data_IF_249808660864
#
_entry.id   IF_249808660864
#
_cell.length_a   1.000
_cell.length_b   1.000
_cell.length_c   1.000
_cell.angle_alpha   90.00
_cell.angle_beta   90.00
_cell.angle_gamma   90.00
#
_symmetry.space_group_name_H-M   'P 1'
#
loop_
_entity.id
_entity.type
_entity.pdbx_description
1 polymer ?
#
# COMPACT_ATOMS: atom_id res chain seq x y z
N UNK A 1 -17.10 -66.32 -42.00
CA UNK A 1 -17.08 -65.03 -41.26
C UNK A 1 -17.19 -63.78 -41.63
N UNK A 2 -17.78 -62.34 -41.56
CA UNK A 2 -17.31 -60.85 -42.38
C UNK A 2 -17.44 -60.24 -41.21
N UNK A 3 -16.21 -59.11 -41.11
CA UNK A 3 -16.36 -58.30 -40.04
C UNK A 3 -17.61 -56.66 -40.19
N UNK A 4 -17.58 -56.52 -38.82
CA UNK A 4 -19.10 -56.24 -39.02
C UNK A 4 -18.33 -54.32 -38.98
N UNK A 5 -18.60 -53.21 -39.89
CA UNK A 5 -18.34 -51.76 -39.86
C UNK A 5 -18.37 -51.01 -38.35
N UNK A 6 -17.33 -50.40 -38.56
CA UNK A 6 -17.15 -49.55 -37.32
C UNK A 6 -17.80 -47.76 -37.01
N UNK A 7 -18.32 -47.90 -36.01
CA UNK A 7 -19.51 -46.57 -36.37
C UNK A 7 -18.15 -45.72 -35.89
N UNK A 8 -18.56 -44.63 -36.85
CA UNK A 8 -17.84 -43.18 -36.44
C UNK A 8 -19.16 -42.54 -35.33
N UNK A 9 -17.79 -42.32 -34.74
CA UNK A 9 -18.57 -41.15 -33.88
C UNK A 9 -18.21 -39.49 -34.08
N UNK A 10 -19.34 -39.04 -33.95
CA UNK A 10 -19.58 -38.00 -34.44
C UNK A 10 -18.99 -36.97 -33.27
N UNK A 11 -17.76 -36.41 -33.27
CA UNK A 11 -17.06 -35.89 -32.07
C UNK A 11 -18.41 -34.01 -31.84
N UNK A 12 -18.71 -34.14 -30.82
CA UNK A 12 -19.65 -32.77 -30.28
C UNK A 12 -18.86 -31.22 -30.69
N UNK A 13 -18.80 -30.49 -31.31
CA UNK A 13 -18.14 -29.08 -31.32
C UNK A 13 -18.61 -28.42 -30.45
N UNK A 14 -17.74 -28.53 -29.24
CA UNK A 14 -17.50 -27.26 -28.32
C UNK A 14 -17.93 -25.93 -28.61
N UNK A 15 -18.96 -25.58 -27.48
CA UNK A 15 -19.24 -24.16 -28.11
C UNK A 15 -18.10 -22.73 -27.82
N UNK A 16 -17.89 -22.19 -28.37
CA UNK A 16 -17.30 -21.05 -28.26
C UNK A 16 -16.94 -20.49 -27.66
N UNK A 17 -15.89 -19.32 -26.56
CA UNK A 17 -16.12 -19.04 -25.80
C UNK A 17 -17.04 -17.81 -26.21
N UNK A 18 -17.88 -17.10 -25.07
CA UNK A 18 -18.32 -16.39 -24.88
C UNK A 18 -17.64 -14.93 -25.43
N UNK A 19 -17.34 -14.03 -26.07
CA UNK A 19 -17.16 -12.48 -26.50
C UNK A 19 -16.90 -11.62 -24.97
N UNK A 20 -15.97 -11.34 -24.28
CA UNK A 20 -15.49 -10.46 -22.92
C UNK A 20 -17.03 -9.18 -23.25
N UNK A 21 -17.11 -8.69 -24.36
CA UNK A 21 -18.27 -8.06 -24.57
C UNK A 21 -19.53 -8.13 -24.08
N UNK A 22 -19.79 -9.43 -24.14
CA UNK A 22 -21.66 -10.45 -23.83
C UNK A 22 -21.13 -10.64 -22.31
N UNK A 23 -20.14 -10.80 -21.76
CA UNK A 23 -19.64 -10.95 -20.24
C UNK A 23 -20.48 -9.82 -19.31
N UNK A 24 -19.89 -8.57 -19.85
CA UNK A 24 -19.74 -7.44 -19.65
C UNK A 24 -21.07 -6.49 -19.70
N UNK A 25 -21.75 -6.99 -20.76
CA UNK A 25 -23.49 -6.57 -20.95
C UNK A 25 -24.18 -7.37 -20.13
N UNK A 26 -23.71 -8.82 -19.58
CA UNK A 26 -24.86 -9.54 -18.68
C UNK A 26 -24.05 -8.82 -17.09
N UNK A 27 -23.23 -8.61 -17.23
CA UNK A 27 -23.06 -8.13 -15.49
C UNK A 27 -23.98 -6.42 -15.11
N UNK A 28 -23.40 -5.65 -16.32
CA UNK A 28 -24.62 -4.28 -16.25
C UNK A 28 -26.09 -4.72 -16.03
N UNK A 29 -26.38 -5.69 -17.33
CA UNK A 29 -27.99 -6.23 -16.97
C UNK A 29 -28.01 -7.18 -15.12
N UNK A 30 -27.08 -7.59 -14.75
CA UNK A 30 -27.25 -8.64 -13.51
C UNK A 30 -27.59 -6.90 -12.52
N UNK A 31 -26.92 -6.03 -12.42
CA UNK A 31 -26.43 -5.33 -11.66
C UNK A 31 -27.86 -4.00 -11.14
N UNK A 32 -28.47 -3.74 -12.96
CA UNK A 32 -29.52 -3.45 -13.39
C UNK A 32 -30.73 -4.04 -12.54
N UNK A 33 -31.04 -5.21 -11.72
CA UNK A 33 -32.13 -5.90 -11.72
C UNK A 33 -32.05 -7.03 -10.27
N UNK A 34 -30.30 -6.80 -9.65
CA UNK A 34 -30.24 -7.89 -8.37
C UNK A 34 -30.63 -6.90 -7.00
N UNK A 35 -30.55 -5.42 -7.20
CA UNK A 35 -30.98 -5.11 -6.13
C UNK A 35 -32.36 -5.48 -5.55
N UNK A 36 -33.07 -6.41 -5.57
CA UNK A 36 -34.04 -6.66 -4.94
C UNK A 36 -33.94 -8.54 -4.95
N UNK A 37 -32.45 -9.29 -5.11
CA UNK A 37 -32.62 -10.24 -4.51
C UNK A 37 -31.40 -10.21 -3.52
N UNK A 38 -31.47 -11.15 -2.63
CA UNK A 38 -30.42 -11.34 -1.54
C UNK A 38 -28.93 -11.33 -2.19
N UNK A 39 -28.45 -10.28 -1.25
CA UNK A 39 -27.04 -10.02 -1.44
C UNK A 39 -26.06 -11.08 -1.99
N UNK A 40 -26.14 -12.02 -0.87
CA UNK A 40 -25.50 -13.04 -1.43
C UNK A 40 -26.00 -13.98 -2.75
N UNK A 41 -27.02 -14.46 -3.14
CA UNK A 41 -27.69 -14.57 -4.21
C UNK A 41 -26.87 -13.87 -5.43
N UNK A 42 -27.32 -12.40 -5.38
CA UNK A 42 -26.77 -11.77 -6.38
C UNK A 42 -25.29 -11.87 -6.39
N UNK A 43 -24.39 -12.27 -5.77
CA UNK A 43 -22.96 -12.02 -5.52
C UNK A 43 -22.31 -13.58 -6.14
N UNK A 44 -22.99 -14.22 -5.72
CA UNK A 44 -23.14 -15.82 -6.62
C UNK A 44 -23.59 -15.95 -8.05
N UNK A 45 -24.03 -15.12 -8.51
CA UNK A 45 -24.63 -15.00 -9.72
C UNK A 45 -23.28 -14.55 -10.59
N UNK A 46 -22.95 -13.24 -9.72
CA UNK A 46 -21.63 -12.40 -10.16
C UNK A 46 -20.63 -13.61 -10.19
N UNK A 47 -20.36 -14.11 -9.60
CA UNK A 47 -18.87 -15.34 -9.55
C UNK A 47 -19.31 -16.35 -10.50
N UNK A 48 -20.57 -16.76 -10.63
CA UNK A 48 -20.78 -17.68 -11.69
C UNK A 48 -20.87 -17.42 -12.96
N UNK A 49 -21.04 -15.95 -13.53
CA UNK A 49 -21.34 -15.17 -14.72
C UNK A 49 -19.86 -14.90 -15.29
N UNK A 50 -18.64 -14.46 -14.18
CA UNK A 50 -17.64 -14.09 -14.60
C UNK A 50 -16.68 -14.88 -14.05
N UNK A 51 -15.42 -15.22 -14.86
CA UNK A 51 -14.74 -16.37 -14.71
C UNK A 51 -13.73 -15.52 -13.70
N UNK A 52 -12.64 -16.46 -12.99
CA UNK A 52 -12.04 -15.64 -11.74
C UNK A 52 -11.02 -15.23 -12.25
N UNK A 53 -10.05 -15.52 -12.92
CA UNK A 53 -9.03 -14.87 -13.64
C UNK A 53 -9.71 -13.42 -14.25
N UNK A 54 -10.96 -12.86 -14.58
CA UNK A 54 -11.08 -11.56 -15.40
C UNK A 54 -12.01 -10.87 -14.22
N UNK A 55 -12.62 -11.57 -12.58
CA UNK A 55 -13.11 -11.14 -11.81
C UNK A 55 -12.86 -9.79 -11.15
N UNK A 56 -11.44 -9.44 -11.00
CA UNK A 56 -11.03 -8.28 -10.80
C UNK A 56 -11.11 -7.11 -11.59
N UNK A 57 -10.55 -7.42 -12.68
CA UNK A 57 -10.74 -6.31 -13.45
C UNK A 57 -11.82 -5.70 -14.29
N UNK A 58 -13.06 -6.63 -13.88
CA UNK A 58 -14.98 -6.24 -14.34
C UNK A 58 -14.90 -5.73 -13.01
N UNK A 59 -14.77 -5.91 -11.80
CA UNK A 59 -15.33 -5.19 -10.76
C UNK A 59 -14.54 -3.63 -10.81
N UNK A 60 -13.45 -3.83 -11.45
CA UNK A 60 -13.13 -2.20 -11.42
C UNK A 60 -13.44 -1.74 -12.52
N UNK A 61 -13.96 -1.85 -13.51
CA UNK A 61 -14.32 -1.13 -14.95
C UNK A 61 -15.83 -1.08 -14.52
N UNK A 62 -16.91 -1.90 -14.03
CA UNK A 62 -18.12 -1.89 -14.02
C UNK A 62 -18.58 -2.09 -12.39
N UNK A 63 -17.92 -2.58 -11.40
CA UNK A 63 -18.74 -2.62 -10.17
C UNK A 63 -18.59 -1.42 -9.20
N UNK A 64 -16.53 -0.95 -9.74
CA UNK A 64 -16.43 0.23 -8.46
C UNK A 64 -17.00 1.43 -9.16
N UNK A 65 -17.21 1.50 -10.48
CA UNK A 65 -17.97 3.22 -10.72
C UNK A 65 -19.10 3.11 -10.09
N UNK A 66 -19.84 2.36 -10.01
CA UNK A 66 -21.36 2.42 -9.68
C UNK A 66 -21.44 2.83 -7.95
N UNK A 67 -20.30 2.15 -7.19
CA UNK A 67 -20.19 2.39 -5.97
C UNK A 67 -19.49 4.02 -5.81
N UNK A 68 -18.76 4.57 -6.05
CA UNK A 68 -18.33 5.75 -6.22
C UNK A 68 -18.95 7.12 -6.42
N UNK A 69 -19.79 6.36 -7.69
CA UNK A 69 -20.88 7.04 -8.23
C UNK A 69 -20.37 8.64 -8.31
N UNK A 70 -20.18 8.51 -10.18
CA UNK A 70 -19.15 9.17 -10.59
C UNK A 70 -20.27 10.45 -10.81
N UNK A 71 -19.59 12.05 -9.89
CA UNK A 71 -20.41 12.69 -9.31
C UNK A 71 -20.85 13.66 -9.71
N UNK A 72 -20.27 13.52 -11.38
CA UNK A 72 -20.66 15.03 -12.42
C UNK A 72 -21.78 14.89 -13.21
N UNK A 73 -22.80 13.76 -12.75
CA UNK A 73 -23.91 13.18 -13.63
C UNK A 73 -25.02 13.10 -12.77
N UNK A 74 -25.71 13.92 -12.32
CA UNK A 74 -27.29 14.01 -12.21
C UNK A 74 -27.75 14.13 -10.62
N UNK A 75 -27.56 15.05 -9.95
CA UNK A 75 -28.18 14.87 -8.68
C UNK A 75 -29.46 14.55 -8.23
N UNK A 76 -30.25 14.99 -9.72
CA UNK A 76 -31.76 14.61 -9.24
C UNK A 76 -32.17 12.71 -9.38
N UNK A 77 -31.17 11.88 -9.42
CA UNK A 77 -31.37 10.47 -9.05
C UNK A 77 -30.62 9.57 -8.06
N UNK A 78 -30.75 10.36 -7.20
CA UNK A 78 -29.96 10.16 -5.91
C UNK A 78 -30.83 9.07 -5.27
N UNK A 79 -32.16 8.68 -4.45
CA UNK A 79 -32.87 7.78 -4.34
C UNK A 79 -32.75 6.38 -4.86
N UNK A 80 -32.55 6.12 -6.41
CA UNK A 80 -32.81 4.66 -7.08
C UNK A 80 -31.30 4.20 -7.01
N UNK A 81 -29.84 5.14 -6.26
CA UNK A 81 -28.74 4.69 -6.71
C UNK A 81 -28.56 3.90 -5.51
N UNK A 82 -29.09 4.28 -4.43
CA UNK A 82 -28.15 3.56 -2.83
C UNK A 82 -28.38 2.09 -2.90
N UNK A 83 -29.48 1.32 -3.49
CA UNK A 83 -29.91 -0.23 -3.48
C UNK A 83 -28.37 -0.44 -4.48
N UNK A 84 -28.47 0.11 -5.40
CA UNK A 84 -27.28 -0.05 -6.20
C UNK A 84 -26.18 0.00 -6.14
N UNK A 85 -25.58 1.19 -5.05
CA UNK A 85 -24.54 1.18 -4.45
C UNK A 85 -24.29 -0.04 -3.12
N UNK A 86 -24.98 -0.06 -2.70
CA UNK A 86 -25.11 -1.21 -1.29
C UNK A 86 -25.29 -3.02 -2.20
N UNK A 87 -25.62 -2.63 -3.14
CA UNK A 87 -25.10 -3.94 -3.70
C UNK A 87 -24.00 -4.24 -4.74
N UNK A 88 -23.24 -3.12 -5.32
CA UNK A 88 -22.01 -3.15 -5.90
C UNK A 88 -20.73 -3.08 -4.52
N UNK A 89 -21.07 -2.29 -3.33
CA UNK A 89 -20.25 -2.91 -1.92
C UNK A 89 -20.12 -4.62 -2.19
N UNK A 90 -21.48 -4.78 -1.70
CA UNK A 90 -21.28 -6.71 -1.10
C UNK A 90 -21.17 -7.01 -2.38
N UNK A 91 -20.94 -6.95 -3.21
CA UNK A 91 -20.16 -7.67 -4.74
C UNK A 91 -18.61 -7.59 -4.04
N UNK A 92 -17.90 -5.98 -4.14
CA UNK A 92 -16.76 -5.90 -3.61
C UNK A 92 -16.26 -6.90 -2.47
N UNK A 93 -16.42 -6.58 -1.66
CA UNK A 93 -16.85 -7.28 -0.64
C UNK A 93 -16.48 -8.76 -0.36
N UNK A 94 -18.08 -9.56 -1.13
CA UNK A 94 -17.65 -11.08 -1.64
C UNK A 94 -16.52 -11.56 -2.79
N UNK A 95 -15.97 -10.58 -3.16
CA UNK A 95 -15.13 -11.30 -4.08
C UNK A 95 -13.88 -11.60 -3.01
N UNK A 96 -13.67 -11.15 -2.05
CA UNK A 96 -12.40 -11.62 -1.10
C UNK A 96 -12.73 -11.41 0.36
N UNK A 97 -14.21 -12.18 0.69
CA UNK A 97 -14.87 -12.39 1.93
C UNK A 97 -14.13 -13.41 2.89
N UNK A 98 -13.29 -14.76 1.91
CA UNK A 98 -12.46 -15.49 2.50
C UNK A 98 -11.15 -15.39 3.50
N UNK A 99 -10.47 -13.59 2.92
CA UNK A 99 -9.86 -13.22 3.79
C UNK A 99 -9.98 -12.28 4.68
N UNK A 100 -9.31 -12.04 5.72
CA UNK A 100 -9.27 -10.72 6.40
C UNK A 100 -9.71 -9.53 5.65
N UNK A 101 -10.00 -8.08 6.24
CA UNK A 101 -11.17 -7.42 5.59
C UNK A 101 -9.79 -6.60 5.27
N UNK A 102 -8.61 -6.72 5.86
CA UNK A 102 -7.10 -5.81 6.35
C UNK A 102 -6.50 -6.23 4.73
N UNK A 103 -6.96 -7.11 4.08
CA UNK A 103 -6.13 -7.80 2.96
C UNK A 103 -7.32 -7.40 1.30
N UNK A 104 -8.16 -6.97 1.73
CA UNK A 104 -9.21 -6.69 0.51
C UNK A 104 -8.73 -5.32 0.13
N UNK A 105 -8.33 -5.64 -1.24
CA UNK A 105 -7.69 -4.70 -2.82
C UNK A 105 -8.72 -3.61 -2.50
N UNK A 106 -9.98 -4.05 -2.12
CA UNK A 106 -11.58 -2.59 -2.16
C UNK A 106 -11.38 -1.66 -0.82
N UNK A 107 -10.88 -2.23 0.06
CA UNK A 107 -10.68 -1.89 1.56
C UNK A 107 -10.10 -0.15 1.51
N UNK A 108 -9.52 0.76 0.98
CA UNK A 108 -9.24 1.70 1.04
C UNK A 108 -10.17 2.69 0.34
N UNK A 109 -10.87 1.97 -0.69
CA UNK A 109 -12.14 2.57 -1.70
C UNK A 109 -13.43 2.90 -0.89
N UNK A 110 -13.68 1.88 0.19
CA UNK A 110 -14.61 1.98 1.14
C UNK A 110 -14.67 2.82 2.34
N UNK A 111 -13.37 2.67 2.57
CA UNK A 111 -13.53 3.77 3.46
C UNK A 111 -13.22 5.09 3.23
N UNK A 112 -12.83 5.54 2.50
CA UNK A 112 -12.96 6.45 1.42
C UNK A 112 -14.63 7.30 1.02
N UNK A 113 -15.08 6.49 0.75
CA UNK A 113 -16.68 6.13 0.34
C UNK A 113 -17.20 6.48 1.74
N UNK A 114 -16.79 5.86 2.55
CA UNK A 114 -17.46 5.93 3.81
C UNK A 114 -17.27 6.82 4.49
N UNK A 115 -16.45 7.58 4.50
CA UNK A 115 -16.15 8.83 5.61
C UNK A 115 -16.65 9.89 4.62
N UNK A 116 -16.55 10.08 3.34
CA UNK A 116 -17.20 10.87 2.38
C UNK A 116 -18.77 10.94 2.38
N UNK A 117 -19.71 9.93 2.47
CA UNK A 117 -20.92 9.94 3.06
C UNK A 117 -20.99 9.96 3.85
N UNK A 118 -20.43 10.04 5.07
CA UNK A 118 -20.68 10.16 6.61
C UNK A 118 -20.63 11.17 6.91
N UNK A 119 -19.76 12.15 5.99
CA UNK A 119 -20.14 13.46 6.24
C UNK A 119 -20.74 14.51 5.47
N UNK A 120 -21.71 13.76 4.58
CA UNK A 120 -22.55 14.33 3.89
C UNK A 120 -24.02 13.78 4.47
N UNK A 121 -24.16 12.73 5.08
CA UNK A 121 -25.33 12.49 5.96
C UNK A 121 -25.30 12.82 7.63
N UNK A 122 -24.24 13.59 7.82
CA UNK A 122 -24.09 13.99 8.85
C UNK A 122 -24.46 15.82 8.88
N UNK A 123 -24.21 16.43 7.45
CA UNK A 123 -24.55 17.54 7.38
C UNK A 123 -26.19 17.79 6.93
N UNK A 124 -26.80 16.79 6.62
CA UNK A 124 -28.26 16.94 6.59
C UNK A 124 -29.03 16.21 7.49
N UNK A 125 -28.19 15.77 8.57
CA UNK A 125 -28.66 15.39 9.81
C UNK A 125 -29.17 16.61 10.79
N UNK A 126 -28.01 17.99 10.57
CA UNK A 126 -27.79 19.13 11.22
C UNK A 126 -28.77 19.95 10.83
N UNK A 127 -29.53 19.16 9.63
CA UNK A 127 -30.39 20.51 9.15
C UNK A 127 -31.74 19.83 9.16
N UNK A 128 -31.58 18.51 10.22
CA UNK A 128 -33.26 18.37 10.97
C UNK A 128 -33.56 17.28 9.61
N UNK A 129 -32.91 16.64 8.86
CA UNK A 129 -32.96 15.61 7.90
C UNK A 129 -32.89 14.26 8.24
N UNK A 130 -33.70 13.66 7.68
CA UNK A 130 -33.03 11.85 7.74
C UNK A 130 -32.06 11.49 6.11
N UNK A 131 -30.63 11.67 6.25
CA UNK A 131 -29.59 10.98 4.74
C UNK A 131 -30.33 10.17 3.99
N UNK A 132 -30.58 9.94 2.85
CA UNK A 132 -30.68 9.06 1.91
C UNK A 132 -29.84 8.13 1.82
N UNK A 133 -28.55 9.01 2.37
CA UNK A 133 -27.09 8.28 2.44
C UNK A 133 -26.69 7.24 3.43
N UNK A 134 -27.52 7.32 4.88
CA UNK A 134 -27.31 6.81 6.36
C UNK A 134 -26.87 5.40 6.28
N UNK A 135 -28.23 4.50 5.27
CA UNK A 135 -28.18 2.77 5.17
C UNK A 135 -26.81 2.74 4.09
N UNK A 136 -26.36 3.61 2.94
CA UNK A 136 -24.81 3.07 2.76
C UNK A 136 -23.99 3.02 3.45
N UNK A 137 -23.76 4.17 4.23
CA UNK A 137 -22.65 3.69 5.34
C UNK A 137 -22.95 3.67 6.47
N UNK A 138 -23.75 2.67 6.92
CA UNK A 138 -24.44 1.43 7.31
C UNK A 138 -23.78 0.40 7.06
N UNK A 139 -23.85 0.38 5.58
CA UNK A 139 -23.66 -1.45 4.74
C UNK A 139 -21.75 -1.03 5.10
N UNK A 140 -21.21 -0.27 4.57
CA UNK A 140 -19.94 0.15 4.23
C UNK A 140 -19.35 0.12 5.71
N UNK A 141 -19.99 0.56 7.11
CA UNK A 141 -18.98 0.51 8.50
C UNK A 141 -18.88 -1.51 8.32
N UNK A 142 -20.43 -2.02 8.29
CA UNK A 142 -20.21 -3.46 8.65
C UNK A 142 -19.00 -4.15 8.09
N UNK A 143 -19.16 -3.98 6.60
CA UNK A 143 -18.48 -4.19 5.70
C UNK A 143 -16.59 -4.32 6.06
N UNK A 144 -16.38 -3.23 6.56
CA UNK A 144 -15.24 -2.31 7.10
C UNK A 144 -14.67 -3.04 8.63
N UNK A 145 -15.74 -3.53 9.78
CA UNK A 145 -15.85 -3.96 10.45
C UNK A 145 -15.20 -5.83 10.38
N UNK A 146 -15.47 -6.07 9.01
CA UNK A 146 -15.46 -7.68 8.74
C UNK A 146 -17.30 -8.54 8.68
N UNK A 147 -18.34 -7.48 9.50
CA UNK A 147 -19.72 -7.98 9.59
C UNK A 147 -19.99 -8.09 8.16
N UNK A 148 -19.74 -7.93 6.98
CA UNK A 148 -20.41 -8.20 5.74
C UNK A 148 -20.97 -8.93 5.85
N UNK A 149 -21.10 -10.30 6.04
CA UNK A 149 -22.08 -12.13 5.97
C UNK A 149 -23.22 -11.31 6.44
N UNK A 150 -23.54 -10.59 7.62
CA UNK A 150 -24.90 -10.45 8.06
C UNK A 150 -25.95 -9.87 7.15
N UNK A 151 -25.31 -9.17 6.46
CA UNK A 151 -25.94 -8.53 5.12
C UNK A 151 -26.42 -9.88 4.11
N UNK A 152 -25.80 -10.79 4.06
CA UNK A 152 -25.74 -11.91 3.19
C UNK A 152 -27.40 -12.08 3.19
N UNK A 153 -28.90 -12.27 3.83
CA UNK A 153 -29.70 -12.67 3.23
C UNK A 153 -31.16 -11.36 3.29
N UNK A 154 -30.30 -10.69 3.55
CA UNK A 154 -31.09 -9.59 3.48
C UNK A 154 -30.80 -8.50 1.44
N UNK A 155 -32.04 -8.20 1.09
CA UNK A 155 -31.80 -7.14 -0.58
C UNK A 155 -31.55 -6.10 -0.43
N UNK A 156 -30.19 -5.26 -1.25
CA UNK A 156 -30.05 -4.32 -0.86
C UNK A 156 -31.73 -3.04 -1.21
N UNK A 157 -32.79 -3.35 -2.05
CA UNK A 157 -33.59 -2.53 -1.97
C UNK A 157 -34.36 -2.70 -0.43
N UNK A 158 -33.96 -3.82 0.51
CA UNK A 158 -34.67 -3.61 1.59
C UNK A 158 -33.91 -2.74 2.66
N UNK A 159 -32.72 -3.65 2.57
CA UNK A 159 -31.21 -2.54 3.14
C UNK A 159 -31.18 -0.97 3.05
N UNK A 160 -31.72 -0.30 1.71
CA UNK A 160 -32.24 1.32 1.68
C UNK A 160 -32.81 1.66 2.02
N UNK A 161 -34.37 0.86 2.83
CA UNK A 161 -35.48 0.92 3.31
C UNK A 161 -35.95 1.08 4.51
N UNK A 162 -34.80 0.48 4.91
CA UNK A 162 -34.51 -0.33 6.66
C UNK A 162 -34.81 0.82 7.17
N UNK A 163 -35.31 1.83 8.41
CA UNK A 163 -35.11 2.73 9.30
C UNK A 163 -33.76 2.21 10.01
N UNK A 164 -32.87 3.11 10.02
CA UNK A 164 -32.00 2.56 10.88
C UNK A 164 -32.24 2.84 12.67
N UNK A 165 -31.63 2.22 13.73
CA UNK A 165 -31.95 3.02 14.67
C UNK A 165 -30.89 4.01 15.04
N UNK A 166 -31.47 4.97 16.10
CA UNK A 166 -30.46 6.15 16.62
C UNK A 166 -29.19 5.99 16.51
N UNK A 167 -28.91 4.76 17.44
CA UNK A 167 -27.63 4.33 17.40
C UNK A 167 -26.73 4.14 16.25
N UNK A 168 -27.24 4.13 15.15
CA UNK A 168 -26.69 3.24 13.84
C UNK A 168 -26.48 4.50 12.93
N UNK A 169 -27.21 5.75 13.15
CA UNK A 169 -26.56 6.64 12.22
C UNK A 169 -25.69 7.37 12.24
N UNK A 170 -25.48 7.47 11.00
CA UNK A 170 -24.12 8.38 10.44
C UNK A 170 -22.70 8.74 11.23
N UNK A 171 -23.46 9.76 12.26
CA UNK A 171 -22.94 10.61 12.89
C UNK A 171 -22.31 9.77 14.29
N UNK A 172 -22.67 8.62 14.33
CA UNK A 172 -22.40 8.04 15.32
C UNK A 172 -21.70 6.67 15.27
N UNK A 173 -21.46 6.45 13.68
CA UNK A 173 -20.58 5.57 13.24
C UNK A 173 -18.94 6.22 13.03
N UNK A 174 -18.19 5.49 13.87
CA UNK A 174 -16.87 5.67 14.09
C UNK A 174 -16.76 4.68 12.97
N UNK A 175 -15.51 4.53 12.33
CA UNK A 175 -14.48 3.53 11.80
C UNK A 175 -13.21 3.40 12.60
N UNK A 176 -13.34 2.69 13.45
CA UNK A 176 -12.19 1.96 14.51
C UNK A 176 -10.71 1.83 13.71
N UNK A 177 -10.07 3.15 12.63
CA UNK A 177 -9.23 3.01 11.63
C UNK A 177 -8.23 3.32 12.97
N UNK A 178 -8.02 3.45 14.29
CA UNK A 178 -7.11 3.82 15.31
C UNK A 178 -6.20 2.50 15.67
N UNK A 179 -5.01 2.37 14.80
CA UNK A 179 -3.90 1.81 15.54
C UNK A 179 -3.56 2.92 16.72
N UNK A 180 -3.80 2.43 18.12
CA UNK A 180 -3.97 3.34 19.49
C UNK A 180 -4.05 4.32 19.71
N UNK A 181 -4.92 4.35 20.70
CA UNK A 181 -5.57 5.41 21.38
C UNK A 181 -4.90 6.74 21.75
N UNK A 182 -5.42 7.77 21.78
CA UNK A 182 -4.70 8.82 22.02
C UNK A 182 -5.90 9.36 23.55
N UNK A 183 -5.17 8.21 24.73
CA UNK A 183 -4.99 8.55 25.56
C UNK A 183 -4.44 10.55 26.10
N UNK A 184 -5.27 11.55 26.44
CA UNK A 184 -4.79 12.61 26.26
C UNK A 184 -2.94 12.18 27.80
N UNK A 185 -1.99 12.87 26.99
CA UNK A 185 -0.45 12.97 27.69
C UNK A 185 -0.64 13.99 27.70
N UNK A 186 -0.77 15.16 28.74
CA UNK A 186 -0.53 16.34 29.12
C UNK A 186 0.73 16.75 29.00
N UNK A 187 1.96 16.75 28.16
CA UNK A 187 3.22 16.85 28.22
C UNK A 187 3.76 18.44 28.52
N UNK A 188 4.30 18.33 30.06
CA UNK A 188 4.71 19.62 30.77
C UNK A 188 6.00 19.92 29.61
N UNK A 189 5.96 21.00 29.00
CA UNK A 189 7.02 21.51 28.11
C UNK A 189 8.05 22.19 29.38
N UNK A 190 9.63 21.80 29.54
CA UNK A 190 10.07 22.87 30.28
C UNK A 190 10.97 24.39 29.35
N UNK A 191 10.29 25.54 30.13
CA UNK A 191 10.75 26.52 29.51
C UNK A 191 12.49 27.11 29.51
N UNK A 192 12.59 27.73 28.27
CA UNK A 192 13.73 28.33 28.14
C UNK A 192 14.02 28.78 28.70
N UNK A 193 15.44 28.54 29.56
CA UNK A 193 16.75 28.89 30.33
C UNK A 193 17.14 30.24 29.46
N UNK A 194 16.53 32.00 29.78
CA UNK A 194 17.37 32.92 29.27
C UNK A 194 18.74 33.10 30.09
N UNK A 195 19.71 33.09 29.35
CA UNK A 195 20.71 33.69 29.20
C UNK A 195 20.46 34.98 29.84
N UNK A 196 20.54 35.81 30.46
CA UNK A 196 20.90 37.43 30.70
C UNK A 196 21.63 37.50 31.58
N UNK A 197 22.86 38.36 31.29
CA UNK A 197 23.80 38.89 31.92
C UNK A 197 23.74 40.50 32.49
N UNK A 198 24.77 40.89 33.63
CA UNK A 198 23.96 42.26 34.12
C UNK A 198 24.17 43.40 33.05
N UNK A 199 23.26 44.70 33.71
CA UNK A 199 23.55 45.17 33.65
C UNK A 199 22.12 46.70 34.42
N UNK A 200 22.77 46.71 35.33
CA UNK A 200 21.65 47.95 36.53
C UNK A 200 22.27 49.31 35.90
N UNK A 201 21.25 50.18 35.24
CA UNK A 201 21.07 51.76 35.53
C UNK A 201 19.62 51.81 36.13
N UNK A 202 19.99 52.73 37.37
CA UNK A 202 18.68 53.36 37.80
C UNK A 202 18.47 54.61 37.14
N UNK A 203 16.99 54.78 37.20
CA UNK A 203 16.37 56.34 37.27
C UNK A 203 15.20 56.55 37.36
N UNK A 204 14.68 57.11 38.47
CA UNK A 204 13.49 57.53 38.92
C UNK A 204 13.17 58.65 38.03
N UNK A 205 11.35 58.40 38.28
CA UNK A 205 11.13 60.05 37.75
C UNK A 205 9.41 59.97 37.66
N UNK A 206 8.96 60.26 38.73
CA UNK A 206 7.11 60.23 39.03
C UNK A 206 6.58 61.54 38.19
N UNK A 207 5.58 61.34 37.81
CA UNK A 207 4.85 62.89 37.92
C UNK A 207 3.44 61.70 37.25
N UNK A 208 2.43 62.16 37.53
CA UNK A 208 0.81 62.71 37.79
C UNK A 208 -0.39 62.01 37.09
N UNK A 209 -1.23 61.81 37.43
CA UNK A 209 -2.62 61.23 37.07
C UNK A 209 -3.29 62.19 35.66
N UNK A 210 -4.57 62.28 35.74
CA UNK A 210 -5.64 61.46 35.66
C UNK A 210 -6.70 61.17 34.36
N UNK A 211 -7.30 59.48 34.63
CA UNK A 211 -8.66 59.50 34.53
C UNK A 211 -9.23 59.31 32.81
N UNK A 212 -10.58 59.02 32.33
CA UNK A 212 -10.54 57.37 32.17
C UNK A 212 -11.85 57.47 30.64
N UNK A 213 -11.71 56.85 29.65
CA UNK A 213 -12.57 56.51 28.40
C UNK A 213 -12.70 55.12 28.13
N UNK A 214 -13.91 54.80 28.93
CA UNK A 214 -14.57 53.25 28.12
C UNK A 214 -14.24 53.05 26.82
N UNK A 215 -14.13 51.97 26.37
CA UNK A 215 -14.02 51.49 25.12
C UNK A 215 -14.07 50.60 25.24
N UNK A 216 -14.83 49.91 25.01
CA UNK A 216 -15.67 48.29 24.88
C UNK A 216 -15.27 47.75 23.80
N UNK A 217 -14.48 46.77 23.11
CA UNK A 217 -14.05 46.30 21.93
C UNK A 217 -13.15 45.21 21.40
N UNK A 218 -11.89 45.24 22.95
CA UNK A 218 -10.67 44.43 22.42
C UNK A 218 -11.33 42.74 22.08
N UNK A 219 -11.49 42.62 20.87
CA UNK A 219 -11.68 41.19 20.48
C UNK A 219 -10.71 40.58 20.72
N UNK A 220 -10.29 40.10 21.58
CA UNK A 220 -9.07 39.06 21.60
C UNK A 220 -9.07 37.74 20.49
N UNK A 221 -8.26 38.17 19.68
CA UNK A 221 -8.01 37.44 18.73
C UNK A 221 -6.94 36.11 19.28
N UNK A 222 -7.58 34.79 19.53
CA UNK A 222 -6.33 33.71 19.93
C UNK A 222 -5.61 33.87 18.62
N UNK A 223 -4.42 34.49 18.87
CA UNK A 223 -3.51 34.05 17.94
C UNK A 223 -2.74 32.85 18.09
N UNK A 224 -3.07 31.61 18.92
CA UNK A 224 -2.34 30.69 19.40
C UNK A 224 -2.87 29.41 18.07
N UNK A 225 -4.56 29.69 16.96
CA UNK A 225 -4.85 28.54 16.37
C UNK A 225 -3.73 28.56 15.24
N UNK A 226 -3.05 29.56 14.65
CA UNK A 226 -2.01 29.79 13.27
C UNK A 226 -0.90 29.17 13.31
N UNK A 227 -0.25 28.85 14.38
CA UNK A 227 1.21 28.09 14.53
C UNK A 227 0.71 26.34 14.83
N UNK A 228 -0.36 26.36 15.15
CA UNK A 228 -0.68 24.54 15.31
C UNK A 228 -0.88 23.95 13.98
N UNK A 229 -1.64 25.07 13.14
CA UNK A 229 -1.86 24.88 11.61
C UNK A 229 -0.77 24.69 10.84
N UNK A 230 0.53 25.40 10.95
CA UNK A 230 1.35 25.69 10.27
C UNK A 230 2.55 24.60 10.60
N UNK A 231 2.45 23.83 11.71
CA UNK A 231 3.04 22.74 12.10
C UNK A 231 2.13 21.32 11.64
N UNK A 232 1.20 20.99 11.94
CA UNK A 232 0.42 20.04 11.07
C UNK A 232 0.91 19.95 9.64
N UNK A 233 0.56 21.30 9.00
CA UNK A 233 1.00 21.68 7.28
C UNK A 233 2.66 21.02 7.32
N UNK A 234 3.38 21.26 8.10
CA UNK A 234 4.51 20.94 7.60
C UNK A 234 5.00 19.61 8.14
N UNK A 235 3.99 18.64 9.10
CA UNK A 235 4.02 17.46 9.25
C UNK A 235 3.07 16.71 7.93
N UNK A 236 2.53 17.57 7.75
CA UNK A 236 1.69 16.72 6.45
C UNK A 236 2.81 16.57 5.17
N UNK A 237 3.31 17.78 4.73
CA UNK A 237 3.95 17.90 3.43
C UNK A 237 5.45 16.97 3.54
N UNK A 238 5.61 17.03 4.77
CA UNK A 238 7.10 15.45 5.10
C UNK A 238 6.65 14.36 5.14
N UNK A 239 5.23 14.26 5.05
CA UNK A 239 4.89 12.62 5.33
C UNK A 239 4.48 12.32 3.20
N UNK A 240 4.09 13.43 2.81
CA UNK A 240 3.77 13.32 1.18
C UNK A 240 5.16 12.97 0.76
N UNK A 241 6.13 14.21 0.79
CA UNK A 241 7.29 13.80 -0.01
C UNK A 241 7.81 12.46 1.04
N UNK A 242 7.67 11.89 2.18
CA UNK A 242 8.45 10.38 2.35
C UNK A 242 7.79 9.38 1.39
N UNK A 243 5.94 9.61 1.00
CA UNK A 243 5.63 8.84 0.43
C UNK A 243 6.15 8.91 -1.13
N UNK A 244 6.40 9.99 -1.52
CA UNK A 244 6.60 10.41 -2.94
C UNK A 244 8.37 9.21 -2.87
N UNK A 245 8.80 9.90 -1.38
CA UNK A 245 10.39 9.08 -1.73
C UNK A 245 10.58 7.71 -2.22
N UNK A 246 9.35 7.03 -1.88
CA UNK A 246 9.33 5.42 -2.60
C UNK A 246 9.17 5.22 -3.52
N UNK A 247 8.72 6.10 -4.56
CA UNK A 247 8.17 6.06 -6.11
C UNK A 247 9.44 6.57 -6.97
N UNK A 248 10.02 7.94 -6.30
CA UNK A 248 11.63 8.89 -6.99
C UNK A 248 12.12 9.22 -6.07
N UNK A 249 12.93 10.10 -7.12
CA UNK A 249 14.19 10.26 -5.98
C UNK A 249 13.41 11.95 -5.95
N UNK A 250 13.49 12.23 -4.93
CA UNK A 250 13.51 13.64 -4.28
C UNK A 250 14.38 14.88 -4.40
N UNK A 251 13.89 15.70 -4.45
CA UNK A 251 14.44 17.05 -4.72
C UNK A 251 15.42 17.82 -3.73
N UNK A 252 16.44 18.07 -3.51
CA UNK A 252 17.40 18.44 -1.73
C UNK A 252 16.22 19.07 -0.84
N UNK A 253 15.56 19.83 -1.60
CA UNK A 253 14.29 20.64 -0.24
C UNK A 253 13.60 19.76 0.05
N UNK A 254 12.97 18.63 -0.76
CA UNK A 254 12.15 17.82 -0.31
C UNK A 254 12.48 16.97 1.21
N UNK A 255 14.55 16.49 0.52
CA UNK A 255 15.05 15.63 1.42
C UNK A 255 14.88 16.16 2.92
N UNK A 256 15.37 17.21 2.67
CA UNK A 256 15.51 18.73 3.84
C UNK A 256 13.78 18.37 4.68
N UNK A 257 13.00 18.91 4.27
CA UNK A 257 11.66 18.45 4.65
C UNK A 257 11.54 17.42 5.66
N UNK A 258 11.84 16.37 4.65
CA UNK A 258 11.42 15.16 5.47
C UNK A 258 12.45 14.69 6.62
N UNK A 259 13.96 14.89 6.44
CA UNK A 259 14.61 14.91 7.35
C UNK A 259 14.44 15.44 8.29
N UNK A 260 13.52 16.50 8.67
CA UNK A 260 13.36 17.55 9.82
C UNK A 260 11.81 16.94 10.57
N UNK A 261 11.31 16.52 9.67
CA UNK A 261 9.90 15.53 9.81
C UNK A 261 9.95 14.18 10.40
N UNK A 262 11.04 13.35 9.98
CA UNK A 262 11.32 12.39 10.82
C UNK A 262 10.86 11.94 12.12
N UNK A 263 11.27 12.65 13.16
CA UNK A 263 11.11 12.76 14.69
C UNK A 263 9.61 12.94 14.70
N UNK A 264 9.01 13.07 13.95
CA UNK A 264 7.04 13.07 14.18
C UNK A 264 6.76 11.96 13.58
N UNK A 265 7.31 11.28 12.82
CA UNK A 265 6.35 9.98 12.16
C UNK A 265 6.95 8.58 12.51
N UNK A 266 7.63 8.97 13.95
CA UNK A 266 8.01 8.03 14.95
C UNK A 266 7.21 7.01 15.37
N UNK A 267 5.73 7.73 15.53
CA UNK A 267 4.21 7.02 15.70
C UNK A 267 3.79 6.54 14.81
N UNK A 268 3.90 6.83 13.58
CA UNK A 268 3.47 6.13 12.40
C UNK A 268 3.67 5.28 11.45
N UNK A 269 4.03 4.08 11.13
CA UNK A 269 4.64 3.39 10.19
C UNK A 269 4.25 3.48 8.86
N UNK A 270 3.80 4.42 8.18
CA UNK A 270 3.61 4.59 7.22
C UNK A 270 4.48 3.99 5.52
N UNK A 271 5.61 3.82 5.94
CA UNK A 271 6.73 2.97 4.94
C UNK A 271 6.32 1.92 5.11
N UNK A 272 6.13 0.89 4.29
CA UNK A 272 5.64 -0.34 4.36
C UNK A 272 7.27 -1.37 4.37
N UNK A 273 7.23 -2.60 5.00
CA UNK A 273 8.94 -3.06 5.00
C UNK A 273 9.51 -2.63 2.97
N UNK A 274 8.12 -3.80 2.31
CA UNK A 274 8.28 -3.62 0.86
C UNK A 274 8.92 -2.40 0.32
N UNK A 275 8.87 -1.28 0.56
CA UNK A 275 8.63 -0.12 -0.10
C UNK A 275 10.35 0.52 0.27
N UNK A 276 10.70 -0.04 1.28
CA UNK A 276 12.43 0.40 1.51
C UNK A 276 13.28 0.31 0.81
N UNK A 277 13.33 -0.90 0.39
CA UNK A 277 14.75 -1.12 -0.80
C UNK A 277 14.26 0.00 -2.17
N UNK A 278 13.08 0.32 -2.38
CA UNK A 278 12.43 1.07 -2.99
C UNK A 278 13.29 2.53 -2.92
N UNK A 279 13.25 3.26 -1.45
CA UNK A 279 13.18 4.35 -0.61
C UNK A 279 15.31 4.70 -0.48
N UNK A 280 15.75 3.10 -0.33
CA UNK A 280 16.91 3.26 -0.13
C UNK A 280 17.88 3.31 -1.32
N UNK A 281 17.25 2.95 -2.41
CA UNK A 281 18.20 2.80 -3.62
C UNK A 281 17.88 3.91 -4.38
N UNK A 282 16.66 5.04 -4.24
CA UNK A 282 16.24 6.60 -5.42
C UNK A 282 16.68 7.73 -4.34
N UNK A 283 16.89 7.03 -2.55
CA UNK A 283 16.78 8.57 -1.68
C UNK A 283 17.68 7.94 -0.82
N UNK A 284 19.27 7.43 -1.43
CA UNK A 284 20.34 7.22 -0.22
C UNK A 284 20.94 8.15 0.53
N UNK A 285 20.90 9.13 0.46
CA UNK A 285 21.05 10.56 1.87
C UNK A 285 19.79 10.02 2.67
N UNK A 286 18.77 9.82 2.59
CA UNK A 286 17.73 9.59 3.45
C UNK A 286 17.38 8.38 4.54
N UNK A 287 17.87 7.42 3.76
CA UNK A 287 17.68 6.00 3.85
C UNK A 287 18.93 5.63 5.37
N UNK A 288 19.54 6.29 5.97
CA UNK A 288 20.18 6.28 7.44
C UNK A 288 19.15 6.80 8.46
N UNK A 289 18.50 8.09 8.80
CA UNK A 289 17.69 8.66 9.27
C UNK A 289 16.18 8.09 9.36
N UNK A 290 15.88 7.08 8.03
CA UNK A 290 14.72 6.76 8.29
C UNK A 290 14.53 5.54 9.08
N UNK A 291 16.32 4.74 8.38
CA UNK A 291 16.31 3.21 8.94
C UNK A 291 16.16 3.70 10.74
N UNK A 292 17.05 4.80 11.24
CA UNK A 292 16.51 5.03 12.54
C UNK A 292 15.70 5.08 13.53
N UNK A 293 14.72 6.15 12.38
CA UNK A 293 13.68 6.11 13.02
C UNK A 293 12.62 5.26 12.83
N UNK A 294 12.76 4.33 12.49
CA UNK A 294 11.92 2.85 12.01
C UNK A 294 12.20 1.99 13.36
N UNK A 295 13.39 1.70 13.38
CA UNK A 295 14.10 1.25 14.49
C UNK A 295 13.79 1.60 15.80
N UNK A 296 13.77 3.07 16.16
CA UNK A 296 13.48 3.68 17.39
C UNK A 296 12.08 3.20 17.96
N UNK A 297 11.12 3.16 16.88
CA UNK A 297 9.68 3.25 17.68
C UNK A 297 9.41 2.54 18.69
N UNK A 298 8.97 2.98 19.70
CA UNK A 298 8.83 2.21 20.89
C UNK A 298 7.68 0.89 20.82
N UNK A 299 8.00 -0.39 21.22
CA UNK A 299 6.95 -1.22 20.93
C UNK A 299 6.19 -0.96 22.15
N UNK A 300 5.04 -0.11 21.66
CA UNK A 300 3.95 -0.24 22.80
C UNK A 300 2.86 -1.53 22.94
N UNK A 301 3.05 -2.13 21.75
CA UNK A 301 2.35 -3.48 21.27
C UNK A 301 2.99 -4.33 20.95
N UNK A 302 2.89 -5.82 20.82
CA UNK A 302 2.87 -6.89 20.48
C UNK A 302 3.20 -6.79 18.88
N UNK A 303 2.77 -6.19 18.03
CA UNK A 303 2.50 -5.96 16.90
C UNK A 303 3.54 -4.92 15.83
N UNK A 304 4.16 -4.42 17.01
CA UNK A 304 5.24 -3.12 16.90
C UNK A 304 6.86 -4.22 16.82
N UNK A 305 7.16 -5.07 17.36
CA UNK A 305 7.87 -6.11 17.58
C UNK A 305 8.33 -7.13 16.23
N UNK A 306 7.17 -7.18 15.40
CA UNK A 306 7.34 -7.84 13.97
C UNK A 306 7.42 -6.89 13.09
N UNK A 307 6.80 -5.49 13.27
CA UNK A 307 7.34 -3.98 12.13
C UNK A 307 8.93 -4.33 12.44
N UNK A 308 9.76 -4.17 13.38
CA UNK A 308 11.12 -4.08 13.63
C UNK A 308 11.56 -5.40 12.89
N UNK A 309 11.02 -6.59 13.01
CA UNK A 309 12.16 -7.46 13.05
C UNK A 309 11.83 -7.78 10.97
N UNK A 310 10.61 -7.21 10.74
CA UNK A 310 10.41 -6.94 9.19
C UNK A 310 11.56 -5.98 8.34
N UNK A 311 11.97 -4.70 9.03
CA UNK A 311 12.58 -4.31 8.49
C UNK A 311 13.64 -4.33 8.47
N UNK A 312 14.26 -5.32 9.42
CA UNK A 312 15.71 -5.87 9.92
C UNK A 312 15.99 -6.98 8.75
N UNK A 313 15.00 -7.47 8.47
CA UNK A 313 14.82 -8.64 7.57
C UNK A 313 15.11 -8.26 5.94
N UNK A 314 14.53 -6.92 5.68
CA UNK A 314 15.06 -6.46 4.32
C UNK A 314 16.00 -5.68 4.36
N UNK A 315 16.43 -5.64 5.48
CA UNK A 315 18.44 -5.10 5.59
C UNK A 315 19.26 -6.02 5.25
N UNK A 316 18.65 -7.29 5.41
CA UNK A 316 19.42 -8.78 5.20
C UNK A 316 19.36 -9.34 3.77
N UNK A 317 18.38 -8.52 3.07
CA UNK A 317 18.51 -9.01 1.31
C UNK A 317 18.28 -7.69 0.76
N UNK A 318 18.98 -7.01 1.20
CA UNK A 318 19.45 -5.51 0.18
C UNK A 318 20.70 -5.87 -0.64
N UNK A 319 20.18 -5.57 -1.94
CA UNK A 319 22.00 -5.87 -2.92
C UNK A 319 22.69 -5.38 -2.81
N UNK A 320 23.69 -6.04 -3.03
CA UNK A 320 24.94 -5.43 -2.80
C UNK A 320 25.82 -4.82 -3.90
N UNK A 321 25.26 -3.30 -3.50
CA UNK A 321 25.33 -2.08 -4.00
C UNK A 321 26.17 -1.31 -3.02
N UNK A 322 26.79 0.31 -3.66
CA UNK A 322 27.84 1.28 -2.84
C UNK A 322 26.76 1.50 -2.00
N UNK A 323 25.32 1.94 -2.42
CA UNK A 323 24.48 2.64 -1.41
C UNK A 323 24.01 1.54 -0.19
N UNK A 324 24.24 0.46 -0.13
CA UNK A 324 23.50 -0.74 0.60
C UNK A 324 24.83 -0.40 1.72
N UNK A 325 25.96 -0.99 1.02
CA UNK A 325 27.32 -0.40 1.89
C UNK A 325 27.41 0.66 2.96
N UNK A 326 27.14 1.72 2.04
CA UNK A 326 27.26 3.17 2.96
C UNK A 326 25.98 3.22 3.76
N UNK A 327 25.07 2.90 3.55
CA UNK A 327 23.99 2.91 4.79
C UNK A 327 24.32 1.88 6.16
N UNK A 328 24.46 0.56 5.75
CA UNK A 328 24.75 -0.20 6.20
C UNK A 328 26.27 0.09 7.26
N UNK A 329 27.24 0.68 6.61
CA UNK A 329 28.35 1.10 7.04
C UNK A 329 28.01 2.06 8.57
N UNK A 330 27.06 3.16 7.94
CA UNK A 330 26.54 4.37 8.73
C UNK A 330 25.91 3.94 10.19
N UNK A 331 24.91 2.36 9.97
CA UNK A 331 23.97 2.00 10.64
C UNK A 331 25.25 1.30 12.03
N UNK A 332 26.15 0.73 11.33
CA UNK A 332 27.54 -0.42 12.52
C UNK A 332 27.60 0.55 13.11
N UNK A 333 27.79 1.76 12.86
CA UNK A 333 28.35 3.04 13.78
C UNK A 333 27.83 3.81 14.67
N UNK A 334 26.48 3.80 14.78
CA UNK A 334 25.07 4.78 15.27
C UNK A 334 24.93 4.28 16.74
N UNK A 335 25.72 4.45 17.23
CA UNK A 335 25.12 4.51 18.86
C UNK A 335 23.68 4.62 19.58
N UNK A 336 22.96 5.19 18.84
CA UNK A 336 21.55 5.43 19.35
C UNK A 336 21.32 4.31 19.92
N UNK A 337 20.63 4.71 21.50
CA UNK A 337 19.75 3.74 22.28
C UNK A 337 18.67 3.41 21.54
N UNK A 338 18.37 1.64 21.42
CA UNK A 338 17.37 1.87 21.09
C UNK A 338 16.34 1.34 22.57
N UNK A 339 14.90 1.06 22.82
CA UNK A 339 14.58 0.72 23.99
C UNK A 339 13.93 -0.54 23.43
N UNK A 340 14.52 -1.40 24.11
CA UNK A 340 14.01 -2.78 24.30
C UNK A 340 13.53 -3.41 25.96
N UNK A 341 12.44 -4.09 25.77
CA UNK A 341 11.29 -3.95 26.95
C UNK A 341 12.03 -4.99 27.84
N UNK A 342 12.93 -6.63 27.25
CA UNK A 342 13.27 -7.45 27.89
C UNK A 342 14.43 -7.75 28.39
N UNK A 343 15.40 -6.63 27.79
CA UNK A 343 16.77 -6.95 28.39
C UNK A 343 17.34 -5.60 28.99
N UNK A 344 18.18 -5.53 30.65
CA UNK A 344 18.26 -4.62 31.64
C UNK A 344 19.55 -3.98 30.74
N UNK A 345 19.87 -4.16 29.36
CA UNK A 345 21.20 -3.68 28.52
C UNK A 345 20.92 -2.57 27.81
N UNK A 346 21.67 -1.70 27.90
CA UNK A 346 21.40 -1.16 26.51
C UNK A 346 22.13 -1.09 25.41
N UNK A 347 20.75 -1.61 24.43
CA UNK A 347 21.05 -2.25 23.03
C UNK A 347 21.31 -0.67 22.22
N UNK A 348 22.18 -0.59 21.16
CA UNK A 348 22.16 0.03 20.56
C UNK A 348 21.98 -0.02 18.98
N UNK A 349 21.60 0.46 17.91
CA UNK A 349 21.33 -0.17 16.15
C UNK A 349 22.33 -0.32 16.12
N UNK A 350 23.87 0.11 16.11
CA UNK A 350 24.69 -1.08 16.26
C UNK A 350 24.98 -2.67 16.12
N UNK A 351 24.83 -2.76 17.42
CA UNK A 351 24.24 -3.82 17.94
C UNK A 351 23.47 -4.68 17.90
N UNK A 352 22.43 -3.99 17.59
CA UNK A 352 21.12 -4.85 16.87
C UNK A 352 20.87 -5.53 15.30
N UNK A 353 22.01 -4.24 14.24
CA UNK A 353 22.34 -4.75 13.14
C UNK A 353 23.47 -5.65 12.88
N UNK A 354 24.49 -5.38 13.72
CA UNK A 354 25.52 -6.44 13.79
C UNK A 354 25.19 -8.07 13.97
N UNK A 355 24.19 -8.05 15.17
CA UNK A 355 23.55 -9.27 15.49
C UNK A 355 22.73 -10.12 14.82
N UNK A 356 21.56 -9.33 14.06
CA UNK A 356 20.37 -9.51 13.65
C UNK A 356 20.88 -9.32 11.77
N UNK A 357 21.62 -8.29 11.17
CA UNK A 357 22.19 -8.39 10.12
C UNK A 357 22.91 -8.54 9.05
N UNK A 358 24.11 -8.22 10.00
CA UNK A 358 25.55 -8.38 8.89
C UNK A 358 26.00 -9.65 8.50
N UNK A 359 25.75 -10.78 9.68
CA UNK A 359 26.27 -12.13 8.50
C UNK A 359 24.97 -12.29 7.70
N UNK A 360 23.57 -11.98 7.90
CA UNK A 360 22.99 -12.61 6.78
C UNK A 360 23.14 -11.76 5.48
N UNK A 361 23.41 -10.81 5.34
CA UNK A 361 23.63 -9.69 4.55
C UNK A 361 25.09 -10.14 4.01
N UNK A 362 26.29 -10.35 4.63
CA UNK A 362 27.48 -11.05 3.77
C UNK A 362 27.05 -12.14 3.36
N UNK A 363 26.56 -13.26 3.60
CA UNK A 363 25.95 -14.21 3.56
C UNK A 363 25.26 -14.23 1.51
N UNK A 364 24.09 -13.62 1.63
CA UNK A 364 23.68 -12.53 0.72
C UNK A 364 24.49 -12.43 -0.35
N UNK A 365 25.38 -11.24 0.16
CA UNK A 365 26.60 -10.78 -0.94
C UNK A 365 27.59 -12.00 -1.48
N UNK A 366 27.23 -12.87 -0.67
CA UNK A 366 29.21 -14.30 -1.42
C UNK A 366 27.79 -14.83 -2.45
N UNK A 367 26.32 -15.03 -2.09
CA UNK A 367 25.57 -15.61 -3.37
C UNK A 367 25.18 -15.05 -4.23
N UNK A 368 25.31 -13.60 -3.84
CA UNK A 368 25.11 -12.45 -5.36
C UNK A 368 26.41 -12.46 -6.35
N UNK A 369 28.10 -12.47 -5.53
CA UNK A 369 28.99 -13.27 -6.39
C UNK A 369 29.33 -13.99 -6.96
N UNK A 370 28.69 -14.85 -6.12
CA UNK A 370 28.82 -16.77 -6.69
C UNK A 370 27.77 -16.83 -8.21
N UNK A 371 26.22 -16.17 -7.70
CA UNK A 371 25.63 -15.81 -9.06
C UNK A 371 25.75 -15.18 -10.00
N UNK A 372 26.77 -14.05 -10.00
CA UNK A 372 27.16 -12.92 -11.05
C UNK A 372 28.66 -13.83 -11.85
N UNK A 373 29.59 -14.46 -10.99
CA UNK A 373 30.40 -15.19 -11.75
C UNK A 373 29.77 -16.04 -12.03
N UNK A 374 29.13 -16.98 -11.81
CA UNK A 374 27.99 -18.14 -12.78
C UNK A 374 27.62 -17.53 -13.81
N UNK A 375 27.15 -16.78 -14.11
CA UNK A 375 25.96 -15.95 -15.04
C UNK A 375 27.52 -15.58 -15.84
N UNK A 376 28.31 -15.11 -15.42
CA UNK A 376 29.65 -14.60 -16.44
C UNK A 376 30.37 -15.52 -17.02
N UNK A 377 30.46 -16.59 -16.17
CA UNK A 377 31.20 -17.91 -17.02
C UNK A 377 30.29 -18.87 -17.68
N UNK A 378 28.90 -18.56 -17.78
CA UNK A 378 28.17 -19.65 -18.74
C UNK A 378 27.76 -18.08 -19.83
N UNK A 379 27.87 -16.94 -19.76
CA UNK A 379 28.15 -15.98 -20.75
C UNK A 379 29.84 -16.16 -21.72
N UNK A 380 30.52 -16.46 -21.06
CA UNK A 380 32.16 -16.54 -21.31
C UNK A 380 32.36 -17.99 -22.25
N UNK A 381 31.41 -18.79 -21.72
CA UNK A 381 31.18 -20.22 -23.12
C UNK A 381 30.26 -20.18 -23.85
N UNK A 382 29.11 -19.10 -23.71
CA UNK A 382 28.51 -19.06 -24.94
C UNK A 382 29.39 -17.86 -25.86
N UNK A 383 30.11 -17.26 -25.52
CA UNK A 383 30.54 -16.08 -26.23
C UNK A 383 32.09 -16.78 -27.23
N UNK A 384 32.82 -18.47 -26.15
CA UNK A 384 33.69 -19.28 -26.95
C UNK A 384 33.02 -19.89 -27.62
N UNK A 385 32.00 -20.49 -27.85
CA UNK A 385 31.16 -21.15 -28.96
C UNK A 385 30.52 -20.42 -30.00
N UNK A 386 30.14 -19.41 -29.95
CA UNK A 386 30.14 -18.09 -30.72
C UNK A 386 31.06 -18.13 -31.83
N UNK A 387 32.74 -18.03 -31.35
CA UNK A 387 33.78 -17.96 -31.86
C UNK A 387 34.29 -19.32 -32.46
N UNK A 388 33.96 -20.40 -32.38
CA UNK A 388 34.53 -21.63 -32.72
C UNK A 388 33.64 -21.48 -34.01
N UNK A 389 32.46 -21.28 -33.92
CA UNK A 389 31.32 -21.24 -35.14
C UNK A 389 31.93 -20.23 -35.95
N UNK A 390 32.15 -19.08 -35.57
CA UNK A 390 32.89 -17.86 -36.62
C UNK A 390 34.03 -18.43 -37.37
N UNK A 391 34.69 -19.12 -36.52
CA UNK A 391 35.86 -19.83 -37.11
C UNK A 391 35.91 -20.27 -38.12
N UNK A 392 34.89 -21.21 -38.61
CA UNK A 392 34.70 -22.37 -39.06
C UNK A 392 35.20 -23.52 -38.71
N UNK A 393 35.27 -23.53 -36.91
CA UNK A 393 36.13 -24.10 -36.25
C UNK A 393 35.06 -25.77 -36.16
N UNK A 394 34.00 -24.79 -36.23
CA UNK A 394 32.80 -26.15 -35.46
C UNK A 394 31.64 -25.71 -36.42
N UNK A 395 31.15 -26.68 -37.17
CA UNK A 395 30.16 -26.94 -38.62
C UNK A 395 28.74 -26.83 -37.17
N UNK A 396 28.22 -25.29 -37.47
CA UNK A 396 26.79 -25.80 -37.04
C UNK A 396 25.51 -26.77 -37.70
N UNK A 397 25.87 -26.95 -38.91
CA UNK A 397 25.32 -27.79 -39.74
C UNK A 397 25.43 -29.17 -38.96
N UNK A 398 26.47 -29.47 -38.68
CA UNK A 398 27.56 -31.16 -38.36
C UNK A 398 26.35 -31.26 -37.12
N UNK A 399 25.47 -32.23 -36.79
CA UNK A 399 25.30 -32.92 -35.50
C UNK A 399 26.11 -33.27 -34.93
N UNK A 400 26.95 -33.96 -35.01
CA UNK A 400 28.34 -34.30 -34.39
C UNK A 400 29.26 -33.60 -33.68
N UNK A 401 29.11 -32.42 -33.92
CA UNK A 401 29.86 -30.58 -33.45
C UNK A 401 29.33 -29.94 -32.83
N UNK A 402 27.81 -29.69 -32.94
CA UNK A 402 26.96 -29.02 -33.02
C UNK A 402 25.73 -29.77 -31.27
N UNK A 403 25.88 -31.39 -30.72
CA UNK A 403 24.88 -31.76 -30.08
C UNK A 403 24.65 -30.77 -28.85
N UNK A 404 26.06 -30.92 -28.13
CA UNK A 404 27.15 -30.27 -27.01
C UNK A 404 26.58 -28.95 -26.75
N UNK A 405 27.05 -28.80 -27.59
CA UNK A 405 26.49 -27.00 -27.80
C UNK A 405 25.00 -26.54 -27.77
N UNK A 406 24.22 -27.61 -28.09
CA UNK A 406 23.17 -26.95 -28.90
C UNK A 406 22.28 -27.64 -27.12
N UNK A 407 22.51 -28.88 -26.36
CA UNK A 407 22.10 -29.01 -25.53
C UNK A 407 22.73 -28.34 -24.40
N UNK A 408 23.96 -27.32 -24.14
CA UNK A 408 24.18 -26.71 -23.32
C UNK A 408 23.57 -25.28 -23.14
N UNK A 409 23.27 -24.92 -25.27
CA UNK A 409 22.34 -23.65 -25.11
C UNK A 409 20.73 -24.28 -24.70
N UNK A 410 20.11 -25.08 -23.84
CA UNK A 410 18.82 -25.34 -24.20
C UNK A 410 19.03 -25.77 -22.72
N UNK A 411 19.40 -26.20 -22.22
CA UNK A 411 19.64 -26.21 -20.81
C UNK A 411 19.92 -24.87 -19.98
N UNK A 412 20.57 -23.85 -20.63
CA UNK A 412 20.71 -22.40 -20.20
C UNK A 412 20.09 -21.43 -20.71
N UNK A 413 19.00 -22.06 -21.94
CA UNK A 413 17.61 -21.24 -22.27
C UNK A 413 17.54 -19.86 -21.39
N UNK A 414 17.34 -19.85 -20.43
CA UNK A 414 16.97 -18.42 -19.78
C UNK A 414 17.90 -17.31 -19.59
N UNK A 415 18.81 -17.59 -20.61
CA UNK A 415 20.49 -16.33 -21.04
C UNK A 415 20.09 -16.06 -22.18
N UNK A 416 20.01 -14.84 -22.56
CA UNK A 416 20.20 -14.41 -23.88
C UNK A 416 21.15 -14.78 -24.86
N UNK A 417 22.39 -14.88 -24.25
CA UNK A 417 23.36 -15.11 -25.07
C UNK A 417 23.09 -16.49 -25.71
N UNK A 418 22.92 -17.52 -24.20
CA UNK A 418 22.42 -18.91 -24.70
C UNK A 418 21.51 -19.36 -25.78
N UNK A 419 20.51 -18.15 -25.71
CA UNK A 419 19.21 -18.60 -26.32
C UNK A 419 19.82 -17.87 -27.97
N UNK A 420 20.53 -16.69 -28.11
CA UNK A 420 20.87 -16.25 -29.58
C UNK A 420 22.08 -17.75 -29.73
N UNK A 421 22.81 -18.46 -29.11
CA UNK A 421 23.70 -19.45 -29.49
C UNK A 421 22.45 -20.37 -30.09
N UNK A 422 21.80 -20.50 -29.48
CA UNK A 422 20.66 -21.52 -29.84
C UNK A 422 20.32 -21.25 -31.31
N UNK A 423 19.62 -20.24 -31.76
CA UNK A 423 19.31 -19.83 -32.42
C UNK A 423 20.19 -20.01 -33.74
N UNK A 424 21.57 -19.62 -33.43
CA UNK A 424 22.63 -19.78 -34.79
C UNK A 424 23.21 -21.58 -34.78
N UNK A 425 22.80 -22.05 -34.11
CA UNK A 425 22.62 -23.65 -34.10
C UNK A 425 21.74 -24.20 -34.99
N UNK A 426 20.45 -24.01 -35.01
CA UNK A 426 19.31 -24.46 -35.35
C UNK A 426 19.23 -23.64 -36.46
N UNK A 427 19.60 -22.54 -36.81
CA UNK A 427 19.47 -22.43 -38.29
C UNK A 427 20.40 -22.79 -39.04
N UNK A 428 21.73 -23.08 -38.63
CA UNK A 428 22.47 -23.96 -39.33
C UNK A 428 22.21 -25.33 -40.14
N UNK A 429 21.61 -25.66 -39.67
CA UNK A 429 20.21 -27.00 -40.06
C UNK A 429 19.31 -26.73 -41.31
N UNK A 430 18.91 -25.63 -41.87
CA UNK A 430 18.08 -25.47 -42.85
C UNK A 430 19.03 -24.48 -43.52
#
# INVERSE_FOLDING_TARGET
MRPAPAAYYKSAVAPAPPSSDQVRSSVLHLLAKAFTLPCLAAAQAFTQMVQPTARFQIALDNVLPLLTGNADLIHSVARTQTPRRILASYILYSLYSDYPMVLNPFRCVFIEIFLHEREVAKLEAEQGGASETEQLVWVLWKILRGEGNDLSPYSPATLASSPLPPKLRAPNLAVEDSPVGDDDVEIHLPSPISSGSGGSVRSQGSSSAPSPIESNGSRRFSSTSTLVDAREEFIAQGMHCLLAACSRVLTLTEQRVVAMALPHFAANTFIKPHDLPTLLTLNTSLGHPVIVSLLKMVPDSTSNYNSRIAYLDVLRHLPPTLPSFDILGRLLRDGTPVVETSMEGKTTIADLVRMEVLGAFVLNCIGWVEQSERDAQEGLLCRFYNTLIKLGIVDPSSDADSVEMSHFSLSHARLEEANNLYRVLALGKF
#
